data_IF_473305415561
#
_entry.id   IF_473305415561
#
_cell.length_a   1.000
_cell.length_b   1.000
_cell.length_c   1.000
_cell.angle_alpha   90.00
_cell.angle_beta   90.00
_cell.angle_gamma   90.00
#
_symmetry.space_group_name_H-M   'P 1'
#
loop_
_entity.id
_entity.type
_entity.pdbx_description
1 polymer ?
#
# COMPACT_ATOMS: atom_id res chain seq x y z
N UNK A 1 -23.08 8.75 21.00
CA UNK A 1 -22.14 10.11 20.62
C UNK A 1 -20.72 9.70 20.48
N UNK A 2 -20.26 9.35 18.98
CA UNK A 2 -19.79 9.89 17.99
C UNK A 2 -18.34 10.50 18.47
N UNK A 3 -17.62 9.98 17.52
CA UNK A 3 -16.32 11.11 16.66
C UNK A 3 -15.16 10.15 16.78
N UNK A 4 -15.14 9.95 15.02
CA UNK A 4 -14.82 10.11 14.11
C UNK A 4 -13.61 10.30 13.72
N UNK A 5 -12.91 9.36 13.49
CA UNK A 5 -10.92 9.91 13.18
C UNK A 5 -11.20 9.26 11.59
N UNK A 6 -11.18 10.13 10.75
CA UNK A 6 -10.96 9.62 8.89
C UNK A 6 -9.77 9.62 8.57
N UNK A 7 -8.83 8.86 7.93
CA UNK A 7 -7.64 8.79 7.47
C UNK A 7 -8.00 9.70 6.04
N UNK A 8 -7.80 10.70 5.69
CA UNK A 8 -7.68 11.49 4.22
C UNK A 8 -7.06 10.44 3.37
N UNK A 9 -7.81 10.49 1.89
CA UNK A 9 -7.45 9.74 0.63
C UNK A 9 -5.96 11.21 -0.05
N UNK A 10 -4.61 11.03 0.22
CA UNK A 10 -3.92 11.96 -0.41
C UNK A 10 -3.79 11.40 -2.11
N UNK A 11 -4.54 11.93 -3.11
CA UNK A 11 -3.91 11.46 -4.56
C UNK A 11 -2.52 11.66 -5.10
N UNK A 12 -1.81 10.90 -5.42
CA UNK A 12 -0.38 11.04 -6.07
C UNK A 12 -0.54 9.55 -7.27
N UNK A 13 -0.51 9.75 -7.98
CA UNK A 13 -0.71 9.67 -9.68
C UNK A 13 0.99 8.70 -9.84
N UNK A 14 1.54 7.58 -9.68
CA UNK A 14 2.44 7.41 -10.48
C UNK A 14 2.16 6.16 -11.21
N UNK A 15 2.25 6.51 -12.97
CA UNK A 15 2.62 5.67 -13.29
C UNK A 15 3.33 4.20 -13.45
N UNK A 16 2.94 2.51 -13.60
CA UNK A 16 3.62 1.68 -13.98
C UNK A 16 3.61 1.60 -15.15
N UNK A 17 4.40 1.30 -16.27
CA UNK A 17 4.34 0.68 -17.40
C UNK A 17 4.10 -1.10 -17.63
N UNK A 18 2.93 -0.87 -18.65
CA UNK A 18 3.31 -2.41 -19.59
C UNK A 18 3.69 -3.74 -18.88
N UNK A 19 3.23 -4.72 -18.62
CA UNK A 19 3.35 -5.96 -19.41
C UNK A 19 2.01 -7.06 -19.55
N UNK A 20 1.30 -7.47 -20.53
CA UNK A 20 0.24 -8.08 -20.54
C UNK A 20 1.03 -9.59 -20.47
N UNK A 21 -0.08 -10.07 -19.77
CA UNK A 21 1.02 -11.64 -19.82
C UNK A 21 -0.27 -12.78 -19.22
N UNK A 22 -0.82 -13.22 -20.08
CA UNK A 22 -1.99 -14.22 -20.14
C UNK A 22 -2.15 -15.41 -18.83
N UNK A 23 -2.57 -15.68 -18.02
CA UNK A 23 -2.80 -16.37 -17.31
C UNK A 23 -4.23 -17.47 -17.71
N UNK A 24 -3.55 -18.67 -18.56
CA UNK A 24 -4.39 -20.03 -18.32
C UNK A 24 -4.68 -20.81 -17.06
N UNK A 25 -5.98 -20.86 -17.60
CA UNK A 25 -6.79 -21.26 -16.00
C UNK A 25 -7.01 -22.60 -16.73
N UNK A 26 -7.06 -23.65 -15.78
CA UNK A 26 -7.01 -25.10 -16.26
C UNK A 26 -9.16 -25.27 -15.89
N UNK A 27 -10.05 -26.12 -16.85
CA UNK A 27 -11.58 -25.34 -17.05
C UNK A 27 -12.14 -26.60 -15.71
N UNK A 28 -12.67 -26.13 -14.78
CA UNK A 28 -13.27 -26.61 -13.92
C UNK A 28 -14.90 -26.23 -14.23
N UNK A 29 -16.04 -27.44 -14.28
CA UNK A 29 -17.22 -27.53 -14.61
C UNK A 29 -18.58 -26.95 -14.44
N UNK A 30 -19.18 -26.26 -14.97
CA UNK A 30 -20.27 -25.31 -14.64
C UNK A 30 -21.44 -26.29 -13.84
N UNK A 31 -22.00 -25.90 -12.93
CA UNK A 31 -23.64 -26.34 -13.33
C UNK A 31 -24.74 -25.55 -13.72
N UNK A 32 -25.66 -25.17 -14.49
CA UNK A 32 -27.03 -24.83 -14.53
C UNK A 32 -27.26 -24.01 -14.31
N UNK A 33 -27.19 -22.52 -15.03
CA UNK A 33 -28.43 -21.59 -15.62
C UNK A 33 -30.07 -21.68 -14.99
N UNK A 34 -30.69 -21.20 -14.07
CA UNK A 34 -32.15 -21.13 -13.93
C UNK A 34 -32.32 -19.55 -14.65
N UNK A 35 -32.41 -19.90 -16.28
CA UNK A 35 -33.45 -18.56 -16.50
C UNK A 35 -34.61 -18.44 -16.05
N UNK A 36 -34.91 -17.39 -15.45
CA UNK A 36 -36.48 -17.01 -15.68
C UNK A 36 -37.09 -16.09 -16.59
N UNK A 37 -37.65 -16.73 -16.67
CA UNK A 37 -38.60 -16.09 -18.32
C UNK A 37 -39.62 -14.89 -17.77
N UNK A 38 -39.43 -13.60 -18.35
CA UNK A 38 -40.32 -12.29 -18.18
C UNK A 38 -41.43 -13.09 -18.75
N UNK A 39 -42.75 -13.15 -17.97
CA UNK A 39 -44.09 -13.54 -18.30
C UNK A 39 -44.79 -12.26 -18.00
N UNK A 40 -44.92 -11.45 -19.13
CA UNK A 40 -46.31 -10.43 -19.50
C UNK A 40 -47.24 -11.09 -19.14
N UNK A 41 -48.06 -10.71 -18.37
CA UNK A 41 -49.63 -10.63 -18.65
C UNK A 41 -49.63 -9.35 -18.14
N UNK A 42 -50.56 -8.56 -19.39
CA UNK A 42 -51.22 -7.17 -18.94
C UNK A 42 -52.36 -8.16 -18.39
N UNK A 43 -52.79 -7.29 -17.19
CA UNK A 43 -54.33 -6.89 -16.42
C UNK A 43 -54.42 -5.68 -16.23
N UNK A 44 -54.67 -4.95 -17.04
CA UNK A 44 -55.30 -3.64 -16.97
C UNK A 44 -56.23 -3.50 -16.15
N UNK A 45 -56.01 -3.33 -14.78
CA UNK A 45 -57.37 -2.55 -13.90
C UNK A 45 -56.27 -1.74 -13.54
N UNK A 46 -57.01 -0.38 -14.56
CA UNK A 46 -57.06 0.99 -14.08
C UNK A 46 -56.79 1.40 -12.32
N UNK A 47 -55.74 2.09 -11.53
CA UNK A 47 -55.61 2.32 -10.44
C UNK A 47 -56.32 4.12 -10.44
N UNK A 48 -57.42 3.94 -9.95
CA UNK A 48 -58.68 5.32 -10.17
C UNK A 48 -57.48 6.38 -8.89
N UNK A 49 -56.83 7.13 -10.10
CA UNK A 49 -56.50 8.07 -9.24
C UNK A 49 -57.39 8.90 -8.06
N UNK A 50 -56.98 8.64 -6.78
CA UNK A 50 -57.36 9.50 -5.55
C UNK A 50 -56.56 9.38 -4.84
N UNK A 51 -55.50 10.33 -5.31
CA UNK A 51 -54.52 10.87 -4.35
C UNK A 51 -55.47 12.33 -4.32
N UNK A 52 -56.35 12.03 -3.25
CA UNK A 52 -57.11 12.72 -2.58
C UNK A 52 -56.08 12.89 -1.03
N UNK A 53 -54.52 13.28 -1.42
CA UNK A 53 -54.09 13.90 -0.25
C UNK A 53 -55.44 15.06 0.38
N UNK A 54 -56.54 14.81 1.17
CA UNK A 54 -56.94 15.39 2.28
C UNK A 54 -55.76 15.44 3.40
N UNK A 55 -55.47 16.92 3.20
CA UNK A 55 -54.81 17.56 4.34
C UNK A 55 -55.77 17.05 5.90
N UNK A 56 -55.09 17.63 6.39
CA UNK A 56 -55.71 17.28 7.97
C UNK A 56 -57.08 18.91 8.18
N UNK A 57 -58.15 18.44 8.22
CA UNK A 57 -58.94 19.51 7.72
C UNK A 57 -58.57 20.45 8.22
N UNK A 58 -58.43 21.69 7.04
CA UNK A 58 -58.08 22.80 7.44
C UNK A 58 -58.90 23.59 8.19
N UNK A 59 -58.89 23.52 9.42
CA UNK A 59 -59.13 24.59 10.04
C UNK A 59 -59.13 25.54 9.25
N UNK A 60 -60.16 26.46 8.68
CA UNK A 60 -60.70 27.89 7.88
C UNK A 60 -59.76 28.77 8.42
N UNK A 61 -58.34 28.95 7.80
CA UNK A 61 -57.26 29.93 7.69
C UNK A 61 -57.85 31.72 7.67
N UNK A 62 -58.87 31.49 8.06
CA UNK A 62 -60.07 32.87 8.53
C UNK A 62 -60.24 33.83 9.42
N UNK A 63 -59.20 33.03 10.64
CA UNK A 63 -59.13 33.79 12.08
C UNK A 63 -58.28 34.20 12.42
N UNK A 64 -57.43 34.80 11.40
CA UNK A 64 -55.78 35.62 11.61
C UNK A 64 -56.59 36.75 11.31
N UNK A 65 -57.49 37.39 10.75
CA UNK A 65 -57.46 38.80 10.20
C UNK A 65 -59.38 39.00 9.60
N UNK A 66 -60.06 37.48 9.97
CA UNK A 66 -61.35 37.89 10.32
C UNK A 66 -61.92 38.58 11.16
N UNK A 67 -62.75 39.43 11.31
CA UNK A 67 -64.06 39.31 12.58
C UNK A 67 -64.43 38.44 12.46
N UNK A 68 -64.78 38.11 13.96
CA UNK A 68 -65.79 37.18 14.48
C UNK A 68 -67.37 37.27 13.80
N UNK A 69 -67.21 36.50 12.52
CA UNK A 69 -68.63 37.18 12.41
C UNK A 69 -69.49 35.73 13.57
N UNK A 70 -69.17 36.96 14.81
CA UNK A 70 -70.57 36.05 15.51
C UNK A 70 -71.96 36.46 14.43
N UNK A 71 -72.42 35.38 14.31
CA UNK A 71 -73.83 35.46 13.43
C UNK A 71 -74.98 36.30 14.30
N UNK A 72 -74.49 36.21 15.33
CA UNK A 72 -75.44 37.03 16.07
C UNK A 72 -75.40 38.68 16.44
N UNK A 73 -76.67 39.28 16.67
CA UNK A 73 -75.74 40.98 16.65
C UNK A 73 -75.23 41.09 18.17
N UNK A 74 -74.60 42.54 17.65
CA UNK A 74 -73.27 43.14 18.91
C UNK A 74 -73.84 43.08 20.28
N UNK A 75 -75.48 42.92 20.20
CA UNK A 75 -75.72 42.92 22.17
C UNK A 75 -75.97 41.83 22.36
N UNK A 76 -76.10 40.92 21.50
CA UNK A 76 -76.36 38.96 21.67
C UNK A 76 -74.87 38.66 22.41
N UNK A 77 -74.89 38.54 23.82
CA UNK A 77 -72.96 37.98 23.68
C UNK A 77 -73.61 36.56 24.69
N UNK A 78 -73.50 35.70 23.39
CA UNK A 78 -73.46 34.06 24.20
C UNK A 78 -72.59 33.83 25.28
N UNK A 79 -71.09 34.23 25.39
CA UNK A 79 -70.19 33.93 26.07
C UNK A 79 -70.61 34.81 27.33
N UNK A 80 -71.28 35.63 28.10
CA UNK A 80 -72.19 36.10 29.55
C UNK A 80 -72.91 34.42 30.00
N UNK A 81 -73.55 33.37 29.10
CA UNK A 81 -73.71 32.27 29.33
C UNK A 81 -73.14 30.98 30.37
N UNK A 82 -71.66 31.28 29.61
CA UNK A 82 -70.73 30.50 30.45
C UNK A 82 -70.42 30.77 32.11
N UNK A 83 -70.74 32.12 32.39
CA UNK A 83 -70.36 32.82 33.52
C UNK A 83 -70.49 31.90 34.87
N UNK A 84 -70.30 31.99 35.81
CA UNK A 84 -70.79 31.51 36.56
C UNK A 84 -71.78 32.03 37.62
N UNK A 85 -71.47 33.42 37.47
CA UNK A 85 -72.51 34.61 38.47
C UNK A 85 -73.58 35.22 37.15
N UNK A 86 -73.30 34.11 36.74
CA UNK A 86 -74.92 34.73 34.86
C UNK A 86 -76.12 34.49 35.79
N UNK A 87 -76.81 35.56 35.72
CA UNK A 87 -77.83 35.80 36.50
C UNK A 87 -79.12 35.85 34.68
N UNK A 88 -80.01 35.30 34.58
CA UNK A 88 -80.86 35.47 33.25
C UNK A 88 -81.82 36.79 33.64
N UNK A 89 -82.38 37.13 34.92
CA UNK A 89 -83.36 38.18 35.11
C UNK A 89 -82.47 39.33 34.48
N UNK A 90 -81.77 39.85 35.22
CA UNK A 90 -80.84 40.93 35.29
C UNK A 90 -80.38 40.95 33.85
N UNK A 91 -80.21 39.65 32.88
CA UNK A 91 -79.68 40.02 31.10
C UNK A 91 -80.77 40.14 30.39
N UNK A 92 -81.85 39.84 30.43
CA UNK A 92 -82.83 39.63 30.25
C UNK A 92 -83.31 41.40 30.06
N UNK A 93 -83.14 41.85 31.55
CA UNK A 93 -83.93 43.22 31.83
C UNK A 93 -83.12 44.17 31.39
N UNK A 94 -81.78 44.08 31.10
CA UNK A 94 -81.12 45.07 30.33
C UNK A 94 -81.49 45.10 29.22
N UNK A 95 -81.59 44.12 28.56
CA UNK A 95 -81.13 43.98 26.83
C UNK A 95 -82.97 44.37 26.52
N UNK A 96 -84.25 44.63 27.46
CA UNK A 96 -85.39 44.38 26.62
C UNK A 96 -85.25 46.13 26.93
N UNK A 97 -84.38 47.19 27.36
CA UNK A 97 -84.51 48.55 27.32
C UNK A 97 -83.72 49.13 26.31
N UNK A 98 -83.38 48.18 24.80
CA UNK A 98 -82.81 48.53 24.05
C UNK A 98 -83.15 47.52 22.60
N UNK A 99 -83.66 46.40 22.96
CA UNK A 99 -84.37 45.12 22.04
C UNK A 99 -85.50 45.01 22.57
N UNK A 100 -86.67 44.99 20.96
CA UNK A 100 -87.63 43.83 21.41
C UNK A 100 -87.96 42.93 21.71
N UNK A 101 -88.77 42.72 22.18
CA UNK A 101 -88.57 41.24 23.27
C UNK A 101 -88.96 39.37 21.96
N UNK A 102 -89.37 40.07 21.26
CA UNK A 102 -89.47 38.65 19.79
C UNK A 102 -88.85 38.79 19.07
N UNK A 103 -87.51 40.11 19.05
CA UNK A 103 -86.33 39.93 18.20
C UNK A 103 -85.39 39.33 19.38
N UNK A 104 -85.08 39.35 21.09
CA UNK A 104 -84.59 38.71 21.83
C UNK A 104 -84.64 37.52 21.87
N UNK A 105 -86.39 36.53 22.10
CA UNK A 105 -86.69 35.47 22.05
C UNK A 105 -85.96 34.34 21.03
N UNK A 106 -86.24 35.19 19.55
CA UNK A 106 -85.56 35.10 18.20
C UNK A 106 -84.37 34.05 18.31
N UNK A 107 -83.51 34.96 18.76
CA UNK A 107 -82.21 35.34 18.79
C UNK A 107 -82.21 33.98 19.79
N UNK A 108 -82.53 33.88 20.67
CA UNK A 108 -82.25 33.16 22.02
C UNK A 108 -82.59 31.38 21.11
N UNK A 109 -83.86 31.14 20.73
CA UNK A 109 -84.14 30.28 20.00
C UNK A 109 -83.14 29.96 18.83
N UNK A 110 -82.64 30.76 18.21
CA UNK A 110 -81.82 30.20 17.24
C UNK A 110 -80.75 29.56 17.59
N UNK A 111 -79.93 30.80 18.66
CA UNK A 111 -78.67 30.14 19.34
C UNK A 111 -79.20 28.84 19.97
N UNK A 112 -80.38 28.22 20.78
CA UNK A 112 -80.34 27.52 21.32
C UNK A 112 -80.45 26.03 20.21
N UNK A 113 -80.57 26.47 18.75
CA UNK A 113 -81.12 25.65 17.98
C UNK A 113 -79.82 25.08 17.38
N UNK A 114 -78.83 26.30 17.57
CA UNK A 114 -77.84 26.15 16.45
C UNK A 114 -76.65 25.19 17.73
N UNK A 115 -76.20 25.15 18.90
CA UNK A 115 -76.11 24.82 20.17
C UNK A 115 -76.44 23.80 20.24
N UNK A 116 -77.92 22.87 19.89
CA UNK A 116 -78.17 21.54 20.06
C UNK A 116 -77.51 20.86 18.42
N UNK A 117 -77.83 21.68 17.17
CA UNK A 117 -76.99 21.00 15.85
C UNK A 117 -75.32 20.44 16.22
N UNK A 118 -75.15 21.61 16.20
CA UNK A 118 -73.50 21.96 16.86
C UNK A 118 -73.30 20.50 17.84
N UNK A 119 -73.67 21.00 19.19
CA UNK A 119 -73.58 19.07 19.75
C UNK A 119 -74.10 17.74 19.27
N UNK A 120 -74.97 17.46 18.24
CA UNK A 120 -74.93 16.44 17.89
C UNK A 120 -74.13 16.31 16.49
N UNK A 121 -73.64 17.36 15.85
CA UNK A 121 -72.96 17.11 14.92
C UNK A 121 -70.99 16.95 15.39
N UNK A 122 -70.86 17.27 16.50
CA UNK A 122 -69.73 17.01 17.30
C UNK A 122 -69.59 15.67 17.70
N UNK A 123 -70.62 14.49 18.48
CA UNK A 123 -71.28 13.66 18.49
C UNK A 123 -71.19 12.50 17.79
N UNK A 124 -71.91 13.48 16.50
CA UNK A 124 -71.65 12.11 15.46
C UNK A 124 -70.15 11.90 14.89
N UNK A 125 -69.31 13.28 14.73
CA UNK A 125 -68.10 12.92 14.56
C UNK A 125 -66.95 12.45 15.02
N UNK A 126 -67.60 12.85 16.20
CA UNK A 126 -66.01 11.90 17.94
C UNK A 126 -66.86 10.13 17.37
N UNK A 127 -67.93 10.23 17.25
CA UNK A 127 -68.27 8.89 17.08
C UNK A 127 -67.43 8.15 16.08
N UNK A 128 -67.76 8.71 14.65
CA UNK A 128 -67.54 8.23 13.43
C UNK A 128 -65.92 8.58 13.73
N UNK A 129 -65.16 8.96 14.06
CA UNK A 129 -63.71 8.85 14.34
C UNK A 129 -63.45 7.92 15.20
N UNK A 130 -63.91 7.49 16.63
CA UNK A 130 -63.83 6.34 17.56
C UNK A 130 -63.91 4.98 17.09
N UNK A 131 -65.18 4.83 15.69
CA UNK A 131 -65.19 3.82 15.28
C UNK A 131 -64.24 3.54 14.28
N UNK A 132 -63.60 4.47 13.65
CA UNK A 132 -62.71 4.63 12.67
C UNK A 132 -61.01 3.89 13.28
N UNK A 133 -61.28 4.69 14.58
CA UNK A 133 -60.01 4.44 15.29
C UNK A 133 -60.16 3.04 15.70
N UNK A 134 -60.86 2.51 16.25
CA UNK A 134 -61.08 1.18 16.89
C UNK A 134 -61.29 0.35 15.59
N UNK A 135 -61.66 0.41 14.78
CA UNK A 135 -61.44 -0.63 13.71
C UNK A 135 -60.08 -1.01 13.04
N UNK A 136 -59.54 0.10 12.41
CA UNK A 136 -57.98 0.35 12.30
C UNK A 136 -56.81 -0.54 13.29
N UNK A 137 -56.80 -0.06 14.83
CA UNK A 137 -56.23 -0.26 15.86
C UNK A 137 -56.60 -2.23 16.05
N UNK A 138 -57.55 -2.29 15.46
CA UNK A 138 -57.67 -4.04 15.59
C UNK A 138 -56.96 -4.60 14.56
N UNK A 139 -56.84 -4.42 13.18
CA UNK A 139 -55.91 -4.62 12.16
C UNK A 139 -54.65 -4.75 12.45
N UNK A 140 -54.29 -3.32 13.70
CA UNK A 140 -52.49 -3.28 13.74
C UNK A 140 -51.90 -4.54 13.82
N UNK A 141 -52.48 -5.42 14.78
CA UNK A 141 -52.15 -6.78 14.83
C UNK A 141 -52.04 -7.48 13.77
N UNK A 142 -52.72 -8.04 12.73
CA UNK A 142 -52.13 -8.59 11.88
C UNK A 142 -51.47 -8.25 10.84
N UNK A 143 -51.16 -6.51 10.59
CA UNK A 143 -50.22 -6.11 10.33
C UNK A 143 -48.73 -6.49 10.78
N UNK A 144 -48.52 -6.54 12.07
CA UNK A 144 -47.38 -6.67 12.27
C UNK A 144 -47.16 -8.38 12.68
N UNK A 145 -48.16 -8.83 12.36
CA UNK A 145 -47.99 -10.78 12.55
C UNK A 145 -47.27 -10.79 10.57
N UNK A 146 -47.79 -10.17 10.03
CA UNK A 146 -47.42 -10.19 8.63
C UNK A 146 -46.14 -9.36 8.46
N UNK A 147 -45.54 -8.63 9.02
CA UNK A 147 -44.51 -8.06 8.67
C UNK A 147 -43.41 -8.91 9.37
N UNK A 148 -43.44 -9.85 10.84
CA UNK A 148 -42.67 -10.19 11.93
C UNK A 148 -42.06 -11.37 10.13
N UNK A 149 -42.88 -11.96 9.96
CA UNK A 149 -41.77 -13.53 8.67
C UNK A 149 -40.72 -12.33 7.69
N UNK A 150 -41.41 -12.06 6.89
CA UNK A 150 -40.74 -11.11 6.10
C UNK A 150 -39.34 -10.21 6.64
N UNK A 151 -39.55 -9.15 8.01
CA UNK A 151 -38.32 -8.68 8.50
C UNK A 151 -37.26 -9.55 8.90
N UNK A 152 -37.70 -11.15 9.58
CA UNK A 152 -36.66 -12.18 9.80
C UNK A 152 -35.85 -12.96 8.69
N UNK A 153 -36.45 -13.44 7.70
CA UNK A 153 -35.99 -13.47 6.33
C UNK A 153 -35.26 -12.60 6.48
N UNK A 154 -35.26 -11.43 5.62
CA UNK A 154 -34.12 -10.39 5.68
C UNK A 154 -32.81 -10.05 6.57
N UNK A 155 -33.60 -10.83 7.95
CA UNK A 155 -32.24 -10.12 8.73
C UNK A 155 -31.41 -11.89 8.79
N UNK A 156 -32.15 -12.65 8.50
CA UNK A 156 -31.28 -14.32 8.08
C UNK A 156 -30.41 -14.02 6.62
N UNK A 157 -30.86 -13.59 5.88
CA UNK A 157 -30.26 -13.02 4.42
C UNK A 157 -28.85 -11.89 4.54
N UNK A 158 -29.16 -11.22 5.30
CA UNK A 158 -27.97 -10.00 5.65
C UNK A 158 -27.38 -10.87 6.51
N UNK A 159 -27.59 -11.90 7.04
CA UNK A 159 -26.27 -12.41 8.49
C UNK A 159 -25.59 -13.65 7.50
N UNK A 160 -26.17 -14.19 6.59
CA UNK A 160 -25.59 -15.00 5.20
C UNK A 160 -24.64 -14.22 4.87
N UNK A 161 -25.20 -13.32 4.13
CA UNK A 161 -24.26 -12.39 2.83
C UNK A 161 -23.32 -11.80 3.63
N UNK A 162 -23.15 -11.50 5.18
CA UNK A 162 -22.48 -10.77 5.91
C UNK A 162 -20.99 -12.04 6.20
N UNK A 163 -21.98 -13.08 6.82
CA UNK A 163 -20.73 -14.11 6.75
C UNK A 163 -19.92 -14.85 5.33
N UNK A 164 -20.75 -14.69 4.04
CA UNK A 164 -19.91 -14.94 3.07
C UNK A 164 -18.96 -13.84 2.71
N UNK A 165 -19.53 -12.60 3.12
CA UNK A 165 -18.53 -11.56 2.55
C UNK A 165 -17.33 -11.76 3.36
N UNK A 166 -17.37 -11.77 4.88
CA UNK A 166 -16.46 -12.15 5.71
C UNK A 166 -15.31 -13.31 5.65
N UNK A 167 -16.08 -14.14 5.22
CA UNK A 167 -15.23 -15.60 4.52
C UNK A 167 -14.13 -15.22 3.38
N UNK A 168 -14.94 -14.40 2.33
CA UNK A 168 -14.24 -14.01 1.28
C UNK A 168 -13.69 -13.17 1.38
N UNK A 169 -13.12 -11.97 2.44
CA UNK A 169 -12.47 -11.39 3.33
C UNK A 169 -11.21 -11.82 3.72
N UNK A 170 -11.44 -13.02 4.60
CA UNK A 170 -10.87 -13.79 5.09
C UNK A 170 -9.40 -14.58 3.70
N UNK A 171 -10.20 -15.16 3.44
CA UNK A 171 -9.63 -15.87 1.96
C UNK A 171 -8.80 -15.06 1.27
N UNK A 172 -9.49 -13.46 1.08
CA UNK A 172 -8.50 -12.72 0.40
C UNK A 172 -7.20 -12.17 0.94
N UNK A 173 -7.15 -12.20 2.29
CA UNK A 173 -6.22 -11.36 3.26
C UNK A 173 -5.17 -12.75 3.15
N UNK A 174 -5.88 -13.75 3.67
CA UNK A 174 -4.56 -14.96 3.50
C UNK A 174 -4.07 -15.19 2.22
N UNK A 175 -4.62 -15.38 0.96
CA UNK A 175 -4.20 -15.13 -0.28
C UNK A 175 -3.30 -13.95 -0.54
N UNK A 176 -3.44 -12.71 0.00
CA UNK A 176 -2.47 -11.88 -0.07
C UNK A 176 -0.99 -12.25 0.61
N UNK A 177 -0.88 -12.18 2.05
CA UNK A 177 -0.56 -13.05 2.68
C UNK A 177 0.97 -13.86 2.62
N UNK A 178 -0.09 -15.08 1.90
CA UNK A 178 0.86 -16.50 1.08
C UNK A 178 1.85 -15.54 0.26
N UNK A 179 1.18 -14.72 -0.46
CA UNK A 179 1.57 -14.11 -2.15
C UNK A 179 2.75 -13.38 -1.07
N UNK A 180 2.78 -12.44 -0.47
CA UNK A 180 3.73 -11.99 0.12
C UNK A 180 5.33 -12.84 0.73
N UNK A 181 5.00 -14.03 1.53
CA UNK A 181 5.36 -14.93 1.97
C UNK A 181 6.42 -15.73 0.57
N UNK A 182 5.89 -16.14 -0.39
CA UNK A 182 6.29 -16.27 -1.59
C UNK A 182 7.14 -15.22 -2.34
N UNK A 183 6.90 -14.20 -2.35
CA UNK A 183 7.57 -13.27 -3.09
C UNK A 183 9.00 -12.53 -2.43
N UNK A 184 8.53 -12.81 -1.19
CA UNK A 184 10.08 -13.05 0.12
C UNK A 184 10.87 -13.96 -0.05
N UNK A 185 10.50 -14.93 -0.24
CA UNK A 185 11.05 -16.34 -0.68
C UNK A 185 11.09 -16.03 -1.83
N UNK A 186 10.84 -15.85 -2.86
CA UNK A 186 11.75 -15.49 -4.58
C UNK A 186 13.00 -14.64 -4.66
N UNK A 187 12.60 -13.30 -3.98
CA UNK A 187 13.29 -12.60 -4.19
C UNK A 187 14.86 -12.99 -3.06
N UNK A 188 14.61 -13.83 -1.64
CA UNK A 188 15.77 -14.31 -1.36
C UNK A 188 16.19 -15.76 -2.09
N UNK A 189 16.03 -16.22 -3.00
CA UNK A 189 16.20 -17.52 -3.96
C UNK A 189 16.93 -16.32 -5.53
N UNK A 190 16.71 -15.61 -5.82
CA UNK A 190 16.88 -15.10 -6.81
C UNK A 190 18.60 -14.65 -6.50
N UNK A 191 18.56 -14.05 -5.53
CA UNK A 191 19.59 -13.47 -4.36
C UNK A 191 20.90 -14.41 -4.45
N UNK A 192 20.26 -15.99 -3.92
CA UNK A 192 21.07 -16.79 -3.91
C UNK A 192 21.82 -17.44 -5.22
N UNK A 193 21.08 -17.29 -6.03
CA UNK A 193 21.42 -17.79 -7.32
C UNK A 193 22.32 -16.78 -7.86
N UNK A 194 21.91 -15.44 -7.66
CA UNK A 194 23.14 -14.58 -8.13
C UNK A 194 24.27 -14.39 -7.83
N UNK A 195 24.30 -14.95 -6.14
CA UNK A 195 25.70 -14.52 -5.81
C UNK A 195 26.39 -16.04 -6.09
N UNK A 196 25.55 -17.37 -5.75
CA UNK A 196 26.38 -18.52 -6.79
C UNK A 196 27.05 -18.31 -7.77
N UNK A 197 26.12 -17.90 -9.18
CA UNK A 197 26.82 -17.34 -10.29
C UNK A 197 27.79 -16.31 -10.35
N UNK A 198 27.95 -15.31 -9.61
CA UNK A 198 29.04 -14.86 -9.55
C UNK A 198 30.06 -14.93 -8.86
N UNK A 199 30.32 -16.16 -7.95
CA UNK A 199 31.17 -16.88 -7.00
C UNK A 199 31.52 -17.57 -7.79
N UNK A 200 30.98 -18.67 -9.10
CA UNK A 200 31.64 -19.42 -10.31
C UNK A 200 31.73 -19.25 -11.50
N UNK A 201 31.24 -17.96 -11.87
CA UNK A 201 32.10 -16.97 -12.71
C UNK A 201 33.31 -16.48 -12.63
N UNK A 202 33.77 -16.00 -10.83
CA UNK A 202 34.78 -15.52 -10.42
C UNK A 202 35.46 -16.40 -10.14
N UNK A 203 35.42 -17.53 -9.74
CA UNK A 203 36.45 -18.78 -10.09
C UNK A 203 36.61 -19.45 -11.48
N UNK A 204 35.73 -19.24 -12.45
CA UNK A 204 36.07 -19.90 -13.81
C UNK A 204 37.17 -18.50 -13.91
N UNK A 205 36.84 -16.96 -14.00
CA UNK A 205 38.08 -16.23 -14.62
C UNK A 205 38.85 -16.50 -13.67
N UNK A 206 38.87 -16.71 -12.47
CA UNK A 206 40.50 -16.92 -11.84
C UNK A 206 41.17 -18.13 -12.49
N UNK A 207 40.65 -19.41 -12.65
CA UNK A 207 40.92 -20.65 -13.18
C UNK A 207 41.61 -20.21 -14.62
N UNK A 208 40.89 -19.38 -15.68
CA UNK A 208 41.32 -18.65 -17.25
C UNK A 208 42.74 -17.98 -16.90
N UNK A 209 42.98 -16.83 -16.06
CA UNK A 209 44.08 -16.56 -15.63
C UNK A 209 44.90 -17.74 -16.28
N UNK A 210 45.86 -17.25 -17.43
CA UNK A 210 47.47 -17.77 -17.58
C UNK A 210 48.16 -18.03 -16.37
N UNK A 211 48.10 -19.36 -16.50
CA UNK A 211 49.20 -19.80 -15.29
C UNK A 211 50.75 -18.99 -15.26
N UNK A 212 50.74 -18.11 -14.43
CA UNK A 212 52.19 -17.91 -14.33
C UNK A 212 53.71 -19.29 -14.62
N UNK A 213 54.20 -18.39 -16.06
CA UNK A 213 54.65 -19.12 -16.90
C UNK A 213 56.24 -19.86 -15.72
N UNK A 214 56.19 -21.45 -15.71
CA UNK A 214 56.73 -21.56 -14.69
C UNK A 214 58.17 -22.06 -15.58
N UNK A 215 58.09 -21.53 -16.47
CA UNK A 215 59.46 -21.48 -17.07
C UNK A 215 60.62 -19.99 -17.15
N UNK A 216 60.86 -19.66 -16.28
CA UNK A 216 62.05 -18.93 -15.35
C UNK A 216 63.48 -19.67 -15.01
N UNK A 217 63.26 -21.05 -14.85
CA UNK A 217 64.74 -21.99 -14.12
C UNK A 217 64.73 -23.07 -14.85
N UNK A 218 65.83 -22.79 -16.01
CA UNK A 218 66.31 -24.13 -16.24
C UNK A 218 66.15 -24.93 -17.13
N UNK A 219 66.29 -25.34 -18.58
CA UNK A 219 66.83 -26.42 -19.04
C UNK A 219 66.24 -27.04 -20.11
N UNK A 220 66.49 -26.51 -21.62
CA UNK A 220 67.13 -27.22 -22.80
C UNK A 220 66.18 -28.31 -22.99
N UNK A 221 65.26 -28.33 -24.24
CA UNK A 221 64.24 -29.62 -24.76
C UNK A 221 63.74 -29.27 -25.88
N UNK A 222 64.37 -30.04 -26.80
CA UNK A 222 64.25 -29.60 -28.53
C UNK A 222 62.21 -29.96 -28.91
N UNK A 223 62.05 -29.02 -29.33
CA UNK A 223 60.88 -28.92 -29.87
C UNK A 223 61.00 -28.73 -31.18
N UNK A 224 61.11 -29.95 -32.18
CA UNK A 224 61.05 -29.51 -33.80
C UNK A 224 59.77 -30.30 -34.64
N UNK A 225 59.28 -29.09 -35.14
CA UNK A 225 58.32 -29.18 -36.37
C UNK A 225 58.40 -27.91 -37.14
N UNK A 226 59.01 -28.11 -37.49
CA UNK A 226 58.83 -27.49 -39.41
C UNK A 226 57.82 -26.70 -39.89
N UNK A 227 57.91 -25.76 -40.66
CA UNK A 227 57.72 -24.93 -41.74
C UNK A 227 56.41 -23.75 -41.56
N UNK A 228 56.44 -22.28 -41.59
CA UNK A 228 56.77 -22.15 -43.07
C UNK A 228 57.01 -20.98 -43.34
N UNK A 229 58.05 -20.24 -44.40
CA UNK A 229 58.96 -19.20 -44.72
C UNK A 229 57.84 -17.82 -45.09
N UNK A 230 58.04 -16.90 -44.90
CA UNK A 230 58.33 -15.53 -45.38
C UNK A 230 58.57 -14.58 -44.51
N UNK A 231 59.76 -14.36 -45.03
CA UNK A 231 60.50 -12.94 -44.71
C UNK A 231 60.06 -11.49 -44.39
N UNK A 232 60.70 -11.18 -42.98
CA UNK A 232 61.43 -9.58 -43.26
C UNK A 232 60.14 -8.64 -42.20
N UNK A 233 60.48 -8.44 -41.46
CA UNK A 233 60.76 -7.32 -40.47
C UNK A 233 61.28 -7.47 -38.94
N UNK A 234 62.32 -7.55 -38.78
CA UNK A 234 62.73 -7.52 -37.28
C UNK A 234 62.62 -6.35 -36.20
N UNK A 235 61.56 -6.46 -35.70
CA UNK A 235 61.31 -5.83 -34.44
C UNK A 235 60.15 -6.25 -33.47
N UNK A 236 60.22 -7.31 -33.25
CA UNK A 236 59.12 -8.13 -32.58
C UNK A 236 59.86 -8.93 -31.58
N UNK A 237 60.27 -8.99 -30.27
CA UNK A 237 60.61 -9.50 -28.92
C UNK A 237 60.21 -8.66 -27.80
N UNK A 238 59.69 -7.29 -28.20
CA UNK A 238 58.81 -6.30 -26.60
C UNK A 238 57.74 -7.04 -26.40
N UNK A 239 56.71 -6.72 -28.21
CA UNK A 239 54.87 -6.44 -28.17
C UNK A 239 54.75 -7.82 -27.51
N UNK A 240 54.91 -9.11 -27.42
CA UNK A 240 54.53 -10.49 -27.31
C UNK A 240 53.82 -10.25 -25.81
N UNK A 241 54.97 -9.63 -24.86
CA UNK A 241 55.52 -9.53 -23.37
C UNK A 241 54.30 -8.56 -23.00
N UNK A 242 54.18 -7.70 -24.07
CA UNK A 242 53.09 -6.48 -23.14
C UNK A 242 51.64 -6.73 -23.66
N UNK A 243 51.74 -7.57 -24.65
CA UNK A 243 49.99 -8.04 -24.40
C UNK A 243 49.40 -9.17 -23.92
N UNK A 244 50.18 -9.94 -23.02
CA UNK A 244 50.08 -10.88 -22.38
C UNK A 244 49.90 -10.14 -21.10
N UNK A 245 50.83 -9.44 -20.80
CA UNK A 245 50.65 -8.44 -19.14
C UNK A 245 49.13 -7.58 -18.93
N UNK A 246 49.67 -7.05 -20.34
CA UNK A 246 47.73 -6.13 -20.42
C UNK A 246 46.70 -7.20 -20.33
N UNK A 247 46.53 -8.36 -21.13
CA UNK A 247 45.36 -8.97 -21.02
C UNK A 247 45.23 -9.73 -19.64
N UNK A 248 46.15 -9.69 -19.05
CA UNK A 248 46.05 -10.31 -17.56
C UNK A 248 45.54 -9.67 -16.61
N UNK A 249 46.06 -8.06 -17.06
CA UNK A 249 45.90 -7.16 -15.98
C UNK A 249 44.28 -6.85 -16.17
N UNK A 250 43.61 -6.74 -17.14
CA UNK A 250 42.22 -6.75 -17.57
C UNK A 250 41.50 -8.04 -17.24
N UNK A 251 42.01 -8.98 -16.75
CA UNK A 251 41.31 -9.97 -16.47
C UNK A 251 41.06 -9.56 -15.39
N UNK A 252 42.09 -9.36 -14.16
CA UNK A 252 42.40 -9.15 -12.94
C UNK A 252 41.29 -8.23 -13.09
N UNK A 253 41.14 -6.82 -13.32
CA UNK A 253 40.76 -6.01 -13.42
C UNK A 253 38.58 -6.07 -12.95
N UNK A 254 38.54 -7.17 -14.29
CA UNK A 254 37.18 -7.68 -14.27
C UNK A 254 36.94 -8.30 -12.76
N UNK A 255 37.72 -9.41 -12.92
CA UNK A 255 38.03 -10.40 -11.49
C UNK A 255 37.25 -9.62 -10.66
N UNK A 256 38.00 -8.52 -10.14
CA UNK A 256 37.88 -7.56 -9.12
C UNK A 256 36.79 -6.79 -8.91
N UNK A 257 36.34 -6.25 -10.16
CA UNK A 257 34.69 -5.91 -10.36
C UNK A 257 33.97 -6.93 -9.97
N UNK A 258 33.93 -8.14 -10.53
CA UNK A 258 32.89 -9.31 -10.13
C UNK A 258 32.62 -9.45 -8.91
N UNK A 259 34.20 -9.37 -7.68
CA UNK A 259 33.99 -9.56 -6.33
C UNK A 259 33.83 -8.51 -5.90
N UNK A 260 33.61 -7.15 -6.26
CA UNK A 260 32.92 -6.16 -5.81
C UNK A 260 31.31 -6.15 -5.66
N UNK A 261 30.65 -6.42 -6.63
CA UNK A 261 29.66 -6.92 -6.82
C UNK A 261 28.65 -8.00 -5.92
N UNK A 262 30.08 -9.02 -6.11
CA UNK A 262 29.68 -10.23 -4.98
C UNK A 262 29.46 -9.65 -3.54
N UNK A 263 30.41 -8.57 -3.08
CA UNK A 263 30.42 -8.27 -1.45
C UNK A 263 29.24 -7.12 -1.29
N UNK A 264 28.73 -6.64 -2.25
CA UNK A 264 27.13 -6.31 -2.16
C UNK A 264 25.97 -7.44 -2.42
N UNK A 265 26.44 -8.42 -2.81
CA UNK A 265 24.84 -9.62 -2.55
C UNK A 265 25.23 -9.79 -1.12
N UNK A 266 26.64 -10.36 -1.28
CA UNK A 266 26.49 -10.60 0.51
C UNK A 266 26.01 -9.83 1.30
N UNK A 267 26.31 -8.52 1.28
CA UNK A 267 26.12 -7.90 2.74
C UNK A 267 24.22 -7.26 2.55
N UNK A 268 23.76 -7.58 1.42
CA UNK A 268 22.23 -7.45 1.19
C UNK A 268 21.44 -8.94 2.14
N UNK A 269 22.09 -9.79 2.71
CA UNK A 269 21.20 -10.87 3.21
C UNK A 269 22.21 -11.94 4.17
N UNK A 270 23.25 -10.79 5.34
CA UNK A 270 23.66 -11.81 6.40
C UNK A 270 22.74 -12.39 7.18
N UNK A 271 23.34 -13.49 7.75
CA UNK A 271 23.15 -14.76 8.11
C UNK A 271 21.95 -15.59 7.33
N UNK A 272 22.27 -15.84 6.02
CA UNK A 272 22.02 -17.67 5.77
C UNK A 272 23.17 -18.50 5.77
N UNK A 273 23.10 -19.96 6.14
CA UNK A 273 23.53 -20.95 5.80
C UNK A 273 24.50 -21.11 4.97
N UNK A 274 23.46 -21.10 3.97
CA UNK A 274 24.15 -21.00 2.51
C UNK A 274 25.56 -20.11 1.71
N UNK A 275 25.37 -18.86 2.73
CA UNK A 275 26.23 -18.04 2.47
C UNK A 275 28.10 -18.47 3.35
N UNK A 276 27.72 -19.18 4.92
CA UNK A 276 28.46 -19.62 5.35
C UNK A 276 29.33 -20.68 4.31
N UNK A 277 28.47 -21.13 3.36
CA UNK A 277 29.47 -22.51 2.93
C UNK A 277 30.11 -21.81 1.74
N UNK A 278 29.28 -20.47 0.97
CA UNK A 278 29.97 -20.17 0.09
C UNK A 278 31.09 -19.23 0.49
N UNK A 279 31.29 -18.68 2.02
CA UNK A 279 32.23 -17.78 2.40
C UNK A 279 33.69 -18.46 1.78
N UNK A 280 33.88 -19.61 2.40
CA UNK A 280 35.07 -20.52 1.98
C UNK A 280 35.10 -19.97 0.62
N UNK A 281 34.68 -20.00 -0.26
CA UNK A 281 35.15 -20.10 -1.46
C UNK A 281 35.25 -19.09 -2.06
N UNK A 282 34.44 -18.07 -1.70
CA UNK A 282 34.82 -16.48 -1.21
C UNK A 282 36.31 -16.15 -0.91
N UNK A 283 36.53 -16.27 0.24
CA UNK A 283 37.40 -16.27 0.49
C UNK A 283 39.05 -16.65 -0.09
N UNK A 284 38.84 -17.84 -0.50
CA UNK A 284 39.47 -18.83 -1.08
C UNK A 284 40.03 -18.10 -2.50
N UNK A 285 38.79 -17.69 -3.36
CA UNK A 285 38.89 -16.30 -4.61
C UNK A 285 39.39 -15.58 -4.25
N UNK A 286 39.08 -14.60 -2.97
CA UNK A 286 39.78 -13.48 -2.39
C UNK A 286 41.36 -13.93 -2.34
N UNK A 287 42.31 -14.37 -1.97
CA UNK A 287 43.26 -14.77 -1.74
C UNK A 287 44.15 -14.77 -3.12
N UNK A 288 43.26 -15.46 -3.83
CA UNK A 288 44.05 -15.97 -5.18
C UNK A 288 43.88 -14.58 -6.06
N UNK A 289 43.19 -14.05 -6.08
CA UNK A 289 42.78 -12.61 -6.59
C UNK A 289 44.11 -11.74 -6.10
N UNK A 290 44.22 -11.43 -4.69
CA UNK A 290 45.07 -10.46 -4.17
C UNK A 290 46.61 -10.91 -4.09
N UNK A 291 46.33 -12.37 -4.53
CA UNK A 291 48.35 -12.84 -4.49
C UNK A 291 48.49 -12.44 -6.24
N UNK A 292 47.66 -12.50 -7.07
CA UNK A 292 47.53 -12.65 -8.62
C UNK A 292 47.72 -11.32 -8.98
N UNK A 293 46.82 -10.44 -8.26
CA UNK A 293 47.31 -9.12 -8.52
C UNK A 293 48.34 -8.32 -8.09
N UNK A 294 48.82 -8.56 -6.84
CA UNK A 294 50.36 -8.38 -6.03
C UNK A 294 51.12 -8.88 -7.40
N UNK A 295 50.84 -9.77 -7.74
CA UNK A 295 52.52 -10.33 -8.80
C UNK A 295 52.30 -9.51 -10.40
N UNK A 296 51.42 -9.34 -10.74
CA UNK A 296 50.99 -8.61 -11.99
C UNK A 296 50.80 -7.25 -11.83
N UNK A 297 51.17 -6.65 -10.90
CA UNK A 297 51.51 -5.14 -10.35
C UNK A 297 53.03 -5.08 -9.96
N UNK A 298 53.71 -5.94 -9.61
CA UNK A 298 55.18 -6.09 -9.05
C UNK A 298 55.91 -6.52 -10.62
N UNK A 299 55.29 -7.17 -11.56
CA UNK A 299 55.50 -7.60 -13.00
C UNK A 299 55.03 -6.36 -14.02
N UNK A 300 54.13 -5.37 -14.08
CA UNK A 300 53.64 -4.58 -14.15
C UNK A 300 55.32 -3.07 -14.20
N UNK A 301 55.17 -3.14 -12.67
CA UNK A 301 56.61 -2.19 -12.50
C UNK A 301 58.10 -2.14 -12.89
N UNK A 302 57.95 -3.59 -12.83
CA UNK A 302 59.54 -3.96 -13.27
C UNK A 302 59.58 -3.47 -14.43
N UNK A 303 58.95 -3.87 -15.75
CA UNK A 303 58.70 -4.10 -17.28
C UNK A 303 57.92 -2.29 -17.26
N UNK A 304 57.65 -1.50 -16.88
CA UNK A 304 57.74 0.24 -16.66
C UNK A 304 56.12 -0.10 -18.02
N UNK A 305 55.46 -1.27 -17.69
CA UNK A 305 53.88 -0.97 -18.29
C UNK A 305 52.73 -0.13 -17.95
N UNK A 306 52.50 0.61 -18.35
CA UNK A 306 51.61 1.76 -18.09
C UNK A 306 49.87 1.11 -18.14
N UNK A 307 49.81 0.39 -18.80
CA UNK A 307 48.46 -0.44 -18.83
C UNK A 307 48.58 -1.13 -18.25
N UNK A 308 49.13 -1.93 -17.56
CA UNK A 308 49.05 -2.76 -16.75
C UNK A 308 48.86 -2.38 -15.06
N UNK A 309 49.72 -0.99 -15.23
CA UNK A 309 50.00 -0.81 -13.77
C UNK A 309 48.83 -0.26 -13.64
N UNK A 310 48.10 0.83 -15.04
CA UNK A 310 46.91 1.10 -14.53
C UNK A 310 45.32 0.40 -14.09
N UNK A 311 45.02 -0.99 -15.33
CA UNK A 311 44.43 -2.05 -14.76
C UNK A 311 44.15 -2.32 -13.21
N UNK A 312 45.27 -2.71 -12.57
CA UNK A 312 45.99 -3.01 -11.92
C UNK A 312 45.46 -2.16 -10.16
N UNK A 313 45.82 -0.81 -10.26
CA UNK A 313 45.40 0.27 -9.73
C UNK A 313 43.84 0.15 -9.59
N UNK A 314 43.42 -0.03 -10.92
CA UNK A 314 41.97 0.11 -11.09
C UNK A 314 41.27 -1.48 -10.39
N UNK A 315 41.71 -2.54 -10.31
CA UNK A 315 41.24 -3.74 -9.86
C UNK A 315 41.51 -3.37 -8.06
N UNK A 316 42.56 -2.77 -7.65
CA UNK A 316 42.64 -2.29 -6.37
C UNK A 316 41.74 -1.29 -5.75
N UNK A 317 41.48 -0.33 -6.24
CA UNK A 317 40.31 0.50 -6.10
C UNK A 317 38.87 -0.18 -6.06
N UNK A 318 38.70 -1.47 -7.14
CA UNK A 318 37.14 -2.07 -6.75
C UNK A 318 37.17 -2.84 -6.09
N UNK A 319 38.43 -3.30 -5.17
CA UNK A 319 38.09 -4.54 -3.97
C UNK A 319 38.34 -4.06 -2.71
N UNK A 320 38.76 -2.13 -3.10
CA UNK A 320 39.03 -1.43 -1.47
C UNK A 320 40.08 -2.05 -1.00
N UNK A 321 41.07 -2.33 -2.02
CA UNK A 321 42.61 -2.83 -1.06
C UNK A 321 43.69 -2.00 -1.52
N UNK A 322 43.48 -0.39 -1.50
CA UNK A 322 44.16 0.71 -1.70
C UNK A 322 45.89 0.21 -0.86
N UNK A 323 45.38 -0.48 0.65
CA UNK A 323 46.73 -0.37 1.14
C UNK A 323 48.07 -1.43 0.69
N UNK A 324 47.31 -2.46 0.30
CA UNK A 324 48.59 -3.80 -0.13
C UNK A 324 49.11 -3.09 -1.42
N UNK A 325 48.42 -2.07 -2.27
CA UNK A 325 49.10 -1.26 -3.55
C UNK A 325 49.94 -0.28 -3.11
N UNK A 326 49.93 0.04 -1.95
CA UNK A 326 50.94 1.44 -1.60
C UNK A 326 52.15 0.98 -0.91
N UNK A 327 51.80 -0.39 -0.22
CA UNK A 327 53.26 -1.32 0.51
C UNK A 327 54.18 -2.11 -0.71
N UNK A 328 53.18 -2.95 -1.54
CA UNK A 328 53.91 -3.32 -2.89
C UNK A 328 54.52 -2.12 -3.31
N UNK A 329 54.12 -0.74 -4.02
CA UNK A 329 54.72 0.26 -4.57
C UNK A 329 55.91 0.59 -3.86
N UNK A 330 55.99 0.98 -2.57
CA UNK A 330 56.77 1.07 -1.37
C UNK A 330 57.92 0.26 -1.51
N UNK A 331 58.01 -1.07 -1.43
CA UNK A 331 58.64 -2.31 -1.85
C UNK A 331 59.43 -2.14 -2.62
N UNK A 332 58.37 -2.01 -4.19
CA UNK A 332 59.56 -2.39 -5.64
C UNK A 332 59.99 -1.26 -5.86
N UNK A 333 59.27 0.05 -5.45
CA UNK A 333 59.78 1.25 -6.77
C UNK A 333 60.51 2.05 -5.28
N UNK A 334 60.07 2.56 -4.13
CA UNK A 334 60.80 3.26 -3.68
C UNK A 334 61.27 3.11 -2.49
N UNK A 335 61.59 1.59 -1.69
CA UNK A 335 62.94 0.91 -1.57
C UNK A 335 64.32 0.87 -1.97
N UNK A 336 64.40 0.33 -3.24
CA UNK A 336 65.43 -0.17 -4.10
C UNK A 336 65.95 2.03 -4.34
N UNK A 337 65.28 2.88 -4.60
CA UNK A 337 65.51 3.99 -4.75
C UNK A 337 65.98 4.95 -3.61
N UNK A 338 65.29 4.42 -2.71
CA UNK A 338 66.24 4.94 -1.31
C UNK A 338 67.27 4.50 -1.10
N UNK A 339 67.84 3.09 -0.99
CA UNK A 339 69.03 2.77 -1.19
C UNK A 339 69.66 3.13 -1.77
N UNK A 340 69.77 3.53 -3.23
CA UNK A 340 70.31 3.84 -4.08
C UNK A 340 70.58 5.76 -3.65
N UNK A 341 70.04 6.19 -3.14
CA UNK A 341 69.96 7.71 -2.83
C UNK A 341 70.95 7.92 -1.55
N UNK A 342 70.39 7.15 -0.39
CA UNK A 342 71.44 7.02 0.21
C UNK A 342 72.34 5.77 0.84
N UNK A 343 73.35 5.74 0.11
CA UNK A 343 74.06 4.44 0.51
C UNK A 343 73.87 4.28 1.85
N UNK A 344 74.01 3.34 2.88
CA UNK A 344 74.59 2.67 4.07
C UNK A 344 76.02 2.88 3.98
N UNK A 345 76.78 3.54 3.93
CA UNK A 345 78.16 3.57 3.70
C UNK A 345 78.75 5.54 4.28
N UNK A 346 78.44 5.25 5.87
CA UNK A 346 79.82 5.70 7.08
C UNK A 346 79.09 5.86 8.29
N UNK A 347 78.63 4.84 8.84
CA UNK A 347 79.15 4.90 10.21
C UNK A 347 80.31 4.15 10.86
N UNK A 348 81.69 4.93 10.15
CA UNK A 348 82.40 4.74 11.23
C UNK A 348 83.59 6.09 11.96
N UNK A 349 83.44 5.87 13.00
CA UNK A 349 84.36 6.84 13.75
C UNK A 349 83.35 7.06 14.75
N UNK A 350 83.66 6.37 16.33
CA UNK A 350 84.38 7.09 17.38
C UNK A 350 83.62 8.04 18.51
N UNK A 351 83.43 7.47 19.99
CA UNK A 351 83.27 8.02 21.20
C UNK A 351 82.68 6.66 22.05
N UNK A 352 83.13 5.94 22.59
CA UNK A 352 83.79 6.67 24.00
C UNK A 352 82.47 6.71 24.72
N UNK A 353 82.55 5.86 25.80
CA UNK A 353 82.10 6.62 27.38
C UNK A 353 80.70 6.46 27.91
N UNK A 354 80.50 5.90 28.93
CA UNK A 354 78.99 6.01 29.90
C UNK A 354 78.24 4.52 29.58
N UNK A 355 77.90 4.22 30.99
CA UNK A 355 78.29 3.79 32.41
C UNK A 355 77.69 2.65 33.05
N UNK A 356 78.57 2.20 33.72
CA UNK A 356 77.98 1.00 34.09
C UNK A 356 77.61 1.15 35.43
N UNK A 357 75.90 0.95 35.56
CA UNK A 357 74.73 1.12 36.94
C UNK A 357 75.29 -0.12 37.92
N UNK A 358 75.80 0.11 39.13
CA UNK A 358 75.68 -0.47 40.12
C UNK A 358 74.51 -0.33 41.09
N UNK A 359 73.69 -1.06 41.71
CA UNK A 359 72.84 -1.24 42.26
C UNK A 359 72.66 -0.27 43.88
N UNK A 360 71.20 0.34 43.93
CA UNK A 360 70.67 0.01 45.49
C UNK A 360 69.05 0.87 45.06
#
# INVERSE_FOLDING_TARGET
PELLWYPKLDSHTLQCPFSYQTCNQPKTKRPTQFNFIPHSHSNQTKPKSMADLQSPPHRSTTDLFGDPIDAHPLWFKPLSFLQQSFDSESYISDLRTFVPFDTLRSELQSHLSSLKHELVELINRDYADFVNLSTKLVDVDGAIVRMRAPLTEIREKILLFRGAVEGSLMALQSGLRQRAEASAAREALELLLDTFHVVSKVEKLIKELPSVPADWSNGDANFSEKGHLSNGISLQHVENGTNIRETQSMLLERIASEMNRLKFYIAHKQNLPFIENMEKRIQSASLLLDASLGHCFVDGLEHRDANAIYNCLRAYAAIDNTRNAEEIFRSTVVAPLILKIIPQSSLGVGGASGDELEED
#
